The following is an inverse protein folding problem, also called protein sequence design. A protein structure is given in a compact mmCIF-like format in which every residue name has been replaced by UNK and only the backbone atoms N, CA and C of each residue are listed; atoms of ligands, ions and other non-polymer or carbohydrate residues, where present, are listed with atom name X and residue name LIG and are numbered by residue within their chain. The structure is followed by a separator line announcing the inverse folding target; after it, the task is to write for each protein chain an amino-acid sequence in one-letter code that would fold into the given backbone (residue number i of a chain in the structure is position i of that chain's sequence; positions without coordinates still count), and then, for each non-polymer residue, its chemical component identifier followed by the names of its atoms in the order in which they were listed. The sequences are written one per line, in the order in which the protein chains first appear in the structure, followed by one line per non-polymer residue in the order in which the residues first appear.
data_IF_914123375454
#
_entry.id   IF_914123375454
#
_cell.length_a   1.000
_cell.length_b   1.000
_cell.length_c   1.000
_cell.angle_alpha   90.00
_cell.angle_beta   90.00
_cell.angle_gamma   90.00
#
_symmetry.space_group_name_H-M   'P 1'
#
loop_
_entity.id
_entity.type
_entity.pdbx_description
1 polymer ?
#
# COMPACT_ATOMS: atom_id res chain seq x y z
N UNK A 1 29.80 26.36 -8.21
CA UNK A 1 28.43 25.80 -6.98
C UNK A 1 27.53 25.49 -7.67
N UNK A 2 27.13 24.15 -7.01
CA UNK A 2 26.00 23.39 -7.74
C UNK A 2 24.56 24.03 -6.60
N UNK A 3 23.65 24.06 -7.44
CA UNK A 3 22.11 23.87 -6.48
C UNK A 3 21.34 23.66 -7.89
N UNK A 4 21.35 22.54 -8.11
CA UNK A 4 19.75 22.22 -9.01
C UNK A 4 19.34 22.39 -8.44
N UNK A 5 18.04 22.78 -8.16
CA UNK A 5 16.58 22.26 -7.35
C UNK A 5 16.45 21.49 -7.56
N UNK A 6 16.61 20.07 -6.89
CA UNK A 6 15.56 18.84 -6.64
C UNK A 6 14.64 19.56 -6.93
N UNK A 7 13.94 19.19 -8.25
CA UNK A 7 12.46 19.52 -8.04
C UNK A 7 11.71 17.76 -7.80
N UNK A 8 11.55 17.60 -6.62
CA UNK A 8 11.29 16.85 -5.62
C UNK A 8 10.17 15.78 -6.94
N UNK A 9 10.36 14.99 -7.10
CA UNK A 9 10.09 13.83 -7.84
C UNK A 9 8.96 13.43 -6.80
N UNK A 10 7.47 13.91 -7.16
CA UNK A 10 6.14 13.72 -7.59
C UNK A 10 6.12 12.18 -8.03
N UNK A 11 7.14 11.41 -7.14
CA UNK A 11 7.16 9.98 -7.34
C UNK A 11 5.76 9.35 -7.38
N UNK A 12 4.93 8.74 -8.29
CA UNK A 12 3.70 8.67 -8.26
C UNK A 12 3.39 7.90 -6.45
N UNK A 13 2.63 8.54 -5.60
CA UNK A 13 2.45 7.93 -4.52
C UNK A 13 2.24 6.68 -4.12
N UNK A 14 3.55 5.25 -4.14
CA UNK A 14 2.94 4.11 -4.20
C UNK A 14 1.38 3.73 -3.44
N UNK A 15 0.51 3.47 -3.54
CA UNK A 15 -0.65 3.68 -2.49
C UNK A 15 -0.42 2.10 -1.44
N UNK A 16 0.45 1.90 -1.86
CA UNK A 16 1.08 0.50 -0.52
C UNK A 16 1.93 1.31 0.57
N UNK A 17 2.95 2.22 0.32
CA UNK A 17 3.61 2.77 1.41
C UNK A 17 2.99 3.88 1.71
N UNK A 18 1.67 4.42 1.20
CA UNK A 18 0.86 5.19 1.97
C UNK A 18 -0.15 4.28 2.98
N UNK A 19 -0.52 3.08 2.46
CA UNK A 19 -1.32 2.00 3.93
C UNK A 19 -0.66 2.17 4.65
N UNK A 20 1.40 1.47 4.54
CA UNK A 20 1.89 1.38 5.46
C UNK A 20 1.75 2.57 6.52
N UNK A 21 2.07 3.82 5.71
CA UNK A 21 2.55 4.77 6.56
C UNK A 21 1.10 5.18 7.52
N UNK A 22 0.14 4.84 6.98
CA UNK A 22 -1.27 4.54 7.81
C UNK A 22 -1.52 3.92 8.89
N UNK A 23 -1.12 2.42 8.10
CA UNK A 23 -1.29 1.50 9.48
C UNK A 23 -0.52 1.93 10.78
N UNK A 24 1.22 2.60 10.16
CA UNK A 24 2.37 2.78 11.22
C UNK A 24 1.61 4.23 12.31
N UNK A 25 0.65 4.91 11.89
CA UNK A 25 0.36 5.93 12.83
C UNK A 25 -0.94 5.56 12.99
N UNK A 26 -1.89 4.24 12.87
CA UNK A 26 -2.72 4.28 13.72
C UNK A 26 -2.52 3.20 14.52
N UNK A 27 -1.46 2.43 14.75
CA UNK A 27 -0.73 1.84 15.42
C UNK A 27 -0.15 2.84 16.60
N UNK A 28 0.67 3.93 16.13
CA UNK A 28 0.91 4.86 17.30
C UNK A 28 0.17 5.72 18.32
N UNK A 29 -0.95 5.92 17.38
CA UNK A 29 -2.40 6.50 17.81
C UNK A 29 -2.95 5.68 19.28
N UNK A 30 -2.98 4.13 18.82
CA UNK A 30 -3.83 3.16 19.56
C UNK A 30 -2.84 2.50 20.95
N UNK A 31 -1.75 2.62 20.86
CA UNK A 31 -0.64 2.24 21.25
C UNK A 31 0.41 2.91 22.04
N UNK A 32 0.46 4.17 21.41
CA UNK A 32 1.31 5.05 22.25
C UNK A 32 2.52 5.15 21.47
N UNK A 33 2.90 3.62 20.57
CA UNK A 33 4.23 4.00 20.67
C UNK A 33 4.18 3.13 18.88
N UNK A 34 5.40 3.48 18.02
CA UNK A 34 5.70 2.72 16.42
C UNK A 34 5.64 1.74 17.15
N UNK A 35 4.74 0.64 15.89
CA UNK A 35 4.71 -0.69 15.46
C UNK A 35 6.28 -1.00 15.52
N UNK A 36 6.46 -2.03 16.11
CA UNK A 36 8.02 -3.27 15.98
C UNK A 36 7.87 -3.84 14.59
N UNK A 37 8.98 -4.18 14.28
CA UNK A 37 9.49 -4.26 12.80
C UNK A 37 8.60 -5.64 12.38
N UNK A 38 8.38 -7.02 13.11
CA UNK A 38 7.61 -7.87 12.83
C UNK A 38 6.32 -7.49 12.62
N UNK A 39 5.46 -6.54 13.16
CA UNK A 39 4.31 -6.13 13.48
C UNK A 39 4.59 -5.26 11.83
N UNK A 40 5.20 -4.18 11.64
CA UNK A 40 5.53 -4.00 10.25
C UNK A 40 5.53 -4.91 9.00
N UNK A 41 6.45 -6.04 9.09
CA UNK A 41 6.29 -7.36 7.91
C UNK A 41 4.84 -7.85 7.91
N UNK A 42 3.91 -7.93 9.16
CA UNK A 42 2.81 -9.08 9.25
C UNK A 42 2.07 -7.96 8.59
N UNK A 43 1.88 -6.71 8.65
CA UNK A 43 1.03 -5.47 8.18
C UNK A 43 1.41 -5.71 6.25
N UNK A 44 2.30 -5.73 6.29
CA UNK A 44 3.19 -5.61 5.01
C UNK A 44 2.48 -6.56 4.24
N UNK A 45 2.33 -8.37 4.92
CA UNK A 45 2.40 -8.71 3.81
C UNK A 45 0.81 -9.36 4.13
N UNK A 46 -0.13 -9.09 5.11
CA UNK A 46 -1.37 -8.54 4.73
C UNK A 46 -2.28 -8.04 3.76
N UNK A 47 -1.60 -6.56 3.94
CA UNK A 47 -1.77 -5.39 2.63
C UNK A 47 -1.79 -6.15 1.18
N UNK A 48 -0.04 -6.98 1.03
CA UNK A 48 0.20 -7.73 -0.05
C UNK A 48 -0.94 -9.19 -0.38
N UNK A 49 -1.83 -9.38 0.63
CA UNK A 49 -2.47 -10.31 0.23
C UNK A 49 -3.99 -10.02 -0.08
N UNK A 50 -4.39 -9.14 0.31
CA UNK A 50 -5.53 -7.80 0.16
C UNK A 50 -5.21 -7.40 -1.38
N UNK A 51 -4.19 -6.60 -1.41
CA UNK A 51 -4.22 -5.98 -3.03
C UNK A 51 -4.12 -7.50 -3.97
N UNK A 52 -3.55 -8.27 -3.83
CA UNK A 52 -3.69 -9.12 -4.79
C UNK A 52 -4.73 -10.27 -5.09
N UNK A 53 -5.53 -10.12 -3.61
CA UNK A 53 -6.99 -10.61 -3.50
C UNK A 53 -8.25 -9.46 -4.48
N UNK A 54 -7.92 -8.16 -4.32
CA UNK A 54 -8.76 -7.43 -5.16
C UNK A 54 -8.70 -7.23 -6.33
N UNK A 55 -7.31 -7.30 -6.78
CA UNK A 55 -6.83 -7.83 -8.22
C UNK A 55 -7.44 -8.51 -8.99
N UNK A 56 -7.65 -10.05 -8.09
CA UNK A 56 -7.88 -11.51 -8.54
C UNK A 56 -9.43 -10.92 -9.20
N UNK A 57 -10.16 -11.06 -8.25
CA UNK A 57 -11.81 -10.41 -7.97
C UNK A 57 -11.75 -9.71 -8.98
N UNK A 58 -11.33 -8.38 -9.21
CA UNK A 58 -11.45 -7.51 -10.28
C UNK A 58 -11.48 -8.18 -11.82
N UNK A 59 -10.74 -8.87 -11.81
CA UNK A 59 -9.93 -9.34 -12.71
C UNK A 59 -11.34 -10.77 -13.35
N UNK A 60 -11.51 -11.35 -12.62
CA UNK A 60 -12.67 -12.43 -12.34
C UNK A 60 -13.97 -11.90 -12.85
N UNK A 61 -14.00 -10.88 -12.70
CA UNK A 61 -15.53 -10.24 -12.98
C UNK A 61 -15.18 -9.66 -14.57
N UNK A 62 -14.24 -9.09 -14.68
CA UNK A 62 -13.78 -8.49 -16.15
C UNK A 62 -13.74 -10.04 -17.51
N UNK A 63 -13.18 -11.48 -16.65
CA UNK A 63 -13.45 -12.26 -17.55
C UNK A 63 -15.18 -13.26 -17.86
N UNK A 64 -15.52 -13.05 -16.72
CA UNK A 64 -17.01 -13.16 -16.42
C UNK A 64 -17.88 -12.73 -17.20
N UNK A 65 -17.35 -10.90 -17.27
CA UNK A 65 -18.76 -10.14 -18.65
C UNK A 65 -17.95 -10.20 -19.92
N UNK A 66 -16.77 -10.86 -20.24
CA UNK A 66 -16.07 -10.82 -21.52
C UNK A 66 -16.67 -12.15 -21.78
N UNK A 67 -16.98 -13.76 -20.70
CA UNK A 67 -17.43 -14.99 -21.58
C UNK A 67 -19.19 -14.83 -21.37
N UNK A 68 -19.65 -13.87 -21.27
CA UNK A 68 -21.12 -13.35 -21.26
C UNK A 68 -21.81 -12.70 -23.12
N UNK A 69 -20.75 -12.30 -23.43
CA UNK A 69 -20.55 -11.60 -24.34
C UNK A 69 -20.61 -12.82 -26.07
#
# INVERSE_FOLDING_TARGET
MARDPETDASSPRNLFDELLEQFRTRYAEEHGENPPEEVMEEARTALLREVAREKREEHRDIYDALARE
#
